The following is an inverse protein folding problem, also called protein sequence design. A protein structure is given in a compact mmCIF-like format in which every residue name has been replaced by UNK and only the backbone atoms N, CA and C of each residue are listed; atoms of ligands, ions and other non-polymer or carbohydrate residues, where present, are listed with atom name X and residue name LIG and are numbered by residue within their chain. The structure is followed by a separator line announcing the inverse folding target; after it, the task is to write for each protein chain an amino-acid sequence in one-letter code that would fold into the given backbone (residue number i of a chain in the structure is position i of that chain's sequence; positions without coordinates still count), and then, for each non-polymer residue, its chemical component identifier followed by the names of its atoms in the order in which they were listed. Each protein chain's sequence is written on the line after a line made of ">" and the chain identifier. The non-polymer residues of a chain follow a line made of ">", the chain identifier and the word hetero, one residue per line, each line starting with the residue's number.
data_IF_927286035155
#
_entry.id   IF_927286035155
#
_cell.length_a   1.000
_cell.length_b   1.000
_cell.length_c   1.000
_cell.angle_alpha   90.00
_cell.angle_beta   90.00
_cell.angle_gamma   90.00
#
_symmetry.space_group_name_H-M   'P 1'
#
loop_
_entity.id
_entity.type
_entity.pdbx_description
1 polymer ?
#
# COMPACT_ATOMS: atom_id res chain seq x y z
N UNK A 1 0.46 -14.02 0.85
CA UNK A 1 1.70 -12.67 1.78
C UNK A 1 1.16 -11.75 1.68
N UNK A 2 1.64 -11.00 2.75
CA UNK A 2 1.64 -9.08 2.86
C UNK A 2 3.20 -8.67 3.50
N UNK A 3 3.49 -7.52 2.64
CA UNK A 3 5.00 -7.19 2.30
C UNK A 3 4.84 -5.81 2.27
N UNK A 4 4.91 -4.93 3.80
CA UNK A 4 4.92 -3.67 3.84
C UNK A 4 6.37 -3.02 4.79
N UNK A 5 6.73 -1.78 4.61
CA UNK A 5 7.96 -1.02 5.22
C UNK A 5 8.17 0.14 4.58
N UNK A 6 9.09 0.98 5.19
CA UNK A 6 9.80 1.98 4.43
C UNK A 6 11.33 1.83 4.39
N UNK A 7 12.31 2.94 3.30
CA UNK A 7 13.12 2.47 3.12
C UNK A 7 13.87 4.18 3.37
N UNK A 8 15.02 4.77 4.09
CA UNK A 8 15.32 5.45 4.01
C UNK A 8 16.53 5.74 3.12
N UNK A 9 16.21 6.48 1.80
CA UNK A 9 17.73 6.77 1.36
C UNK A 9 18.86 7.39 1.90
N UNK A 10 20.10 7.82 1.63
CA UNK A 10 21.67 8.35 2.03
C UNK A 10 20.71 9.97 1.58
N UNK A 11 19.91 10.23 0.46
CA UNK A 11 19.84 11.38 0.16
C UNK A 11 18.77 12.07 1.01
N UNK A 12 18.56 10.96 2.08
CA UNK A 12 17.24 11.93 2.81
C UNK A 12 15.91 11.54 2.19
N UNK A 13 15.46 11.01 1.24
CA UNK A 13 14.28 10.27 0.73
C UNK A 13 13.26 9.29 1.35
N UNK A 14 12.53 9.16 1.92
CA UNK A 14 12.01 7.99 2.29
C UNK A 14 11.26 7.13 1.56
N UNK A 15 11.14 6.29 1.08
CA UNK A 15 10.56 4.86 0.19
C UNK A 15 9.64 4.37 1.50
N UNK A 16 7.99 3.88 0.65
CA UNK A 16 7.18 3.56 1.61
C UNK A 16 6.37 2.37 0.72
N UNK A 17 6.11 1.15 1.00
CA UNK A 17 5.40 0.36 0.35
C UNK A 17 4.59 -0.61 1.08
N UNK A 18 3.32 -0.76 1.01
CA UNK A 18 2.25 -1.85 1.24
C UNK A 18 1.70 -2.73 0.38
N UNK A 19 1.86 -3.73 0.23
CA UNK A 19 1.49 -4.99 -0.85
C UNK A 19 1.09 -6.15 -0.49
N UNK A 20 0.27 -6.36 -1.21
CA UNK A 20 -0.18 -8.01 -1.06
C UNK A 20 -0.09 -9.08 -2.12
N UNK A 21 0.35 -9.97 -2.03
CA UNK A 21 0.28 -10.81 -2.60
C UNK A 21 -0.58 -12.38 -2.59
N UNK A 22 -0.96 -13.11 -3.47
CA UNK A 22 -1.81 -14.33 -3.54
C UNK A 22 -0.88 -15.20 -4.45
N UNK A 23 -1.14 -16.29 -3.59
CA UNK A 23 -0.79 -17.42 -4.83
C UNK A 23 0.49 -17.29 -5.24
N UNK A 24 1.70 -16.30 -4.36
CA UNK A 24 3.06 -15.97 -4.95
C UNK A 24 3.19 -15.54 -5.87
N UNK A 25 1.79 -14.40 -6.36
CA UNK A 25 1.62 -13.54 -7.76
C UNK A 25 1.55 -12.35 -6.78
N UNK A 26 1.66 -11.01 -7.48
CA UNK A 26 1.41 -9.85 -6.82
C UNK A 26 -0.29 -9.82 -7.16
N UNK A 27 -0.95 -9.27 -6.04
CA UNK A 27 -2.68 -9.09 -6.01
C UNK A 27 -2.80 -7.44 -5.78
N UNK A 28 -2.55 -7.21 -4.62
CA UNK A 28 -2.98 -5.47 -4.65
C UNK A 28 -1.66 -4.84 -4.04
N UNK A 29 -1.60 -3.41 -4.31
CA UNK A 29 -0.62 -2.45 -3.58
C UNK A 29 -1.35 -1.14 -3.56
N UNK A 30 -0.47 -0.67 -2.50
CA UNK A 30 -1.36 0.84 -2.02
C UNK A 30 -0.39 1.52 -2.57
N UNK A 31 -0.88 2.54 -3.06
CA UNK A 31 -0.40 4.27 -3.62
C UNK A 31 -0.96 5.49 -2.12
N UNK A 32 0.71 5.65 -1.55
CA UNK A 32 0.07 6.75 -0.69
C UNK A 32 0.02 8.15 -0.77
N UNK A 33 0.72 8.45 -2.26
CA UNK A 33 0.93 9.47 -2.46
C UNK A 33 -0.97 9.84 -2.88
N UNK A 34 -1.71 9.07 -3.80
CA UNK A 34 -2.90 9.11 -3.94
C UNK A 34 -4.25 8.84 -2.91
N UNK A 35 -3.49 7.69 -2.14
CA UNK A 35 -4.40 7.01 -0.93
C UNK A 35 -5.45 6.20 -1.61
N UNK A 36 -4.98 5.42 -2.86
CA UNK A 36 -5.44 4.38 -3.63
C UNK A 36 -5.53 3.32 -4.05
N UNK A 37 -5.63 2.49 -4.33
CA UNK A 37 -5.00 0.87 -4.65
C UNK A 37 -5.05 0.11 -6.39
N UNK A 38 -3.21 -0.11 -6.22
CA UNK A 38 -3.36 -0.62 -7.65
C UNK A 38 -3.85 -2.44 -7.34
N UNK A 39 -5.38 -2.64 -8.36
CA UNK A 39 -5.29 -4.11 -8.54
C UNK A 39 -4.29 -4.95 -9.69
N UNK A 40 -3.14 -5.77 -8.90
CA UNK A 40 -2.60 -6.41 -10.15
C UNK A 40 -3.30 -7.85 -10.59
N UNK A 41 -4.47 -8.14 -9.78
CA UNK A 41 -5.14 -8.96 -10.35
C UNK A 41 -6.62 -8.75 -10.62
N UNK A 42 -7.50 -9.32 -11.32
CA UNK A 42 -8.90 -8.57 -11.76
C UNK A 42 -9.31 -9.40 -10.58
N UNK A 43 -9.22 -10.12 -9.53
CA UNK A 43 -9.78 -10.71 -8.72
C UNK A 43 -10.08 -9.48 -7.28
N UNK A 44 -8.55 -8.56 -7.26
CA UNK A 44 -7.96 -7.44 -6.42
C UNK A 44 -9.36 -6.42 -6.24
N UNK A 45 -9.98 -6.11 -7.61
CA UNK A 45 -10.54 -5.10 -8.11
C UNK A 45 -11.67 -5.50 -7.30
N UNK A 46 -12.62 -5.95 -6.21
CA UNK A 46 -13.70 -6.00 -5.04
C UNK A 46 -12.85 -5.22 -4.10
N UNK A 47 -11.61 -5.99 -3.73
CA UNK A 47 -10.42 -5.33 -2.24
C UNK A 47 -10.24 -3.93 -2.78
N UNK A 48 -9.48 -3.46 -3.91
CA UNK A 48 -9.49 -2.38 -4.19
C UNK A 48 -10.80 -1.27 -3.69
N UNK A 49 -12.09 -1.95 -4.86
CA UNK A 49 -13.48 -0.77 -4.13
C UNK A 49 -13.73 -0.92 -2.72
N UNK A 50 -13.12 -1.67 -2.00
CA UNK A 50 -13.89 -1.75 -0.45
C UNK A 50 -12.51 -0.79 0.44
N UNK A 51 -11.54 -1.24 -0.11
CA UNK A 51 -10.37 -0.12 0.86
C UNK A 51 -9.94 1.31 0.17
N UNK A 52 -10.36 1.75 -0.97
CA UNK A 52 -10.63 3.00 -1.35
C UNK A 52 -11.85 3.75 -0.64
N UNK A 53 -12.94 3.07 -0.51
CA UNK A 53 -14.40 3.65 0.63
C UNK A 53 -13.38 3.95 2.23
N UNK A 54 -12.67 3.26 1.91
CA UNK A 54 -11.73 3.46 3.66
C UNK A 54 -10.90 4.47 3.73
N UNK A 55 -11.31 5.34 3.56
CA UNK A 55 -10.25 6.61 3.80
C UNK A 55 -9.60 7.12 5.02
N UNK A 56 -9.96 6.65 6.67
CA UNK A 56 -9.74 6.84 7.35
C UNK A 56 -7.98 5.78 7.56
N UNK A 57 -8.56 3.97 6.59
CA UNK A 57 -7.76 3.63 7.20
C UNK A 57 -6.50 3.84 6.15
N UNK A 58 -6.72 4.09 5.13
CA UNK A 58 -5.61 4.38 3.88
C UNK A 58 -4.60 5.47 4.37
N UNK A 59 -5.53 6.53 5.45
CA UNK A 59 -4.67 7.45 6.05
C UNK A 59 -3.70 6.94 6.90
N UNK A 60 -4.41 6.48 7.74
CA UNK A 60 -3.50 5.43 8.66
C UNK A 60 -2.02 4.74 8.07
N UNK A 61 -2.73 4.05 6.84
CA UNK A 61 -1.24 3.25 5.66
C UNK A 61 -0.47 4.45 5.19
N UNK A 62 -1.13 6.00 5.15
CA UNK A 62 0.45 6.61 4.91
C UNK A 62 1.21 7.65 6.11
N UNK A 63 0.24 7.22 7.23
CA UNK A 63 1.17 8.11 8.51
C UNK A 63 1.90 6.94 8.97
N UNK A 64 1.61 5.81 9.12
CA UNK A 64 2.39 4.81 9.13
C UNK A 64 3.88 4.40 8.30
N UNK A 65 3.47 4.61 7.26
CA UNK A 65 4.48 4.65 6.24
C UNK A 65 5.44 5.86 6.10
N UNK A 66 5.03 7.16 6.74
CA UNK A 66 5.83 7.93 6.33
C UNK A 66 6.43 8.81 7.98
N UNK A 67 5.99 9.05 8.63
CA UNK A 67 6.12 9.17 10.19
C UNK A 67 6.27 8.02 10.91
N UNK A 68 6.06 6.89 11.21
CA UNK A 68 6.44 5.73 11.95
C UNK A 68 6.89 4.72 11.85
N UNK A 69 7.31 4.09 10.40
CA UNK A 69 8.03 3.72 9.71
C UNK A 69 9.40 4.95 9.44
#
# INVERSE_FOLDING_TARGET
>A
QQMYGCELSSDGHQGGYWQYGYDGRDFIAFDRETLTWTAADPQAQVTKRKWEAELAGNRGRKGYLEEIC
#
